data_IF_146254527695
#
_entry.id   IF_146254527695
#
_cell.length_a   1.000
_cell.length_b   1.000
_cell.length_c   1.000
_cell.angle_alpha   90.00
_cell.angle_beta   90.00
_cell.angle_gamma   90.00
#
_symmetry.space_group_name_H-M   'P 1'
#
loop_
_entity.id
_entity.type
_entity.pdbx_description
1 polymer ?
#
# COMPACT_ATOMS: atom_id res chain seq x y z
N UNK A 1 -7.73 19.87 15.17
CA UNK A 1 -8.64 18.82 15.04
C UNK A 1 -9.64 18.94 14.07
N UNK A 2 -9.79 19.96 13.25
CA UNK A 2 -11.16 20.10 12.11
C UNK A 2 -10.84 19.14 11.12
N UNK A 3 -9.08 18.72 10.34
CA UNK A 3 -8.87 17.63 9.53
C UNK A 3 -9.65 16.47 9.53
N UNK A 4 -9.60 15.83 10.12
CA UNK A 4 -10.37 14.50 10.24
C UNK A 4 -11.78 14.08 10.41
N UNK A 5 -12.46 15.23 10.22
CA UNK A 5 -14.05 15.27 10.23
C UNK A 5 -14.41 15.07 9.06
N UNK A 6 -13.88 15.88 8.08
CA UNK A 6 -14.34 15.64 6.57
C UNK A 6 -14.05 13.86 6.17
N UNK A 7 -12.46 13.69 6.34
CA UNK A 7 -12.75 12.27 5.96
C UNK A 7 -13.18 11.23 6.71
N UNK A 8 -13.53 11.12 7.86
CA UNK A 8 -14.45 9.82 8.54
C UNK A 8 -15.89 10.27 8.47
N UNK A 9 -16.33 11.24 8.23
CA UNK A 9 -17.59 11.74 7.84
C UNK A 9 -17.64 10.97 5.95
N UNK A 10 -16.66 11.31 4.86
CA UNK A 10 -17.07 10.18 4.04
C UNK A 10 -16.67 8.68 4.01
N UNK A 11 -15.87 8.35 4.82
CA UNK A 11 -15.64 6.94 5.54
C UNK A 11 -17.56 6.63 5.27
N UNK A 12 -17.75 6.90 6.80
CA UNK A 12 -19.45 6.87 7.29
C UNK A 12 -20.13 7.13 5.74
N UNK A 13 -20.37 8.14 4.97
CA UNK A 13 -21.43 8.18 4.15
C UNK A 13 -21.12 6.48 3.19
N UNK A 14 -20.10 5.99 3.05
CA UNK A 14 -19.45 4.85 1.91
C UNK A 14 -19.61 3.69 2.67
N UNK A 15 -20.21 3.70 4.16
CA UNK A 15 -20.44 2.57 5.05
C UNK A 15 -19.27 1.76 5.27
N UNK A 16 -17.94 2.34 4.89
CA UNK A 16 -17.15 1.89 5.50
C UNK A 16 -16.49 1.70 7.17
N UNK A 17 -16.04 0.75 7.52
CA UNK A 17 -15.46 0.27 8.86
C UNK A 17 -14.20 0.85 8.68
N UNK A 18 -14.07 1.76 9.83
CA UNK A 18 -12.18 2.28 10.18
C UNK A 18 -12.02 1.16 10.68
N UNK A 19 -10.71 0.76 10.87
CA UNK A 19 -9.91 0.06 11.05
C UNK A 19 -9.18 0.28 12.99
N UNK A 20 -8.81 0.12 13.64
CA UNK A 20 -7.65 0.42 14.92
C UNK A 20 -6.68 -0.15 13.37
N UNK A 21 -5.76 1.37 13.85
CA UNK A 21 -4.09 1.32 13.40
C UNK A 21 -3.43 1.97 14.48
N UNK A 22 -2.62 0.96 15.45
CA UNK A 22 -1.96 1.64 16.26
C UNK A 22 -0.82 2.56 16.07
N UNK A 23 -0.19 3.76 16.74
CA UNK A 23 0.73 4.38 16.21
C UNK A 23 1.93 3.72 15.76
N UNK A 24 2.90 4.44 14.81
CA UNK A 24 4.04 3.53 14.81
C UNK A 24 3.93 2.26 14.50
N UNK A 25 2.80 1.20 13.80
CA UNK A 25 3.17 -0.06 13.86
C UNK A 25 3.44 -0.11 11.86
N UNK A 26 4.15 -0.16 11.70
CA UNK A 26 4.71 -0.19 9.95
C UNK A 26 4.15 -1.94 9.81
N UNK A 27 4.71 -2.85 10.72
CA UNK A 27 4.89 -4.47 10.61
C UNK A 27 3.07 -4.65 10.86
N UNK A 28 2.04 -3.81 11.15
CA UNK A 28 0.90 -3.85 10.90
C UNK A 28 -0.28 -3.56 9.89
N UNK A 29 0.86 -2.91 9.18
CA UNK A 29 0.42 -2.03 7.77
C UNK A 29 1.01 -3.22 6.83
N UNK A 30 -0.43 -3.47 5.97
CA UNK A 30 0.11 -4.75 4.69
C UNK A 30 0.89 -4.25 3.75
N UNK A 31 0.29 -2.49 3.49
CA UNK A 31 1.06 -1.94 2.27
C UNK A 31 2.58 -1.98 2.94
N UNK A 32 2.92 -1.39 4.04
CA UNK A 32 4.28 -1.30 4.46
C UNK A 32 5.21 -2.28 4.32
N UNK A 33 4.69 -3.39 5.01
CA UNK A 33 5.92 -4.95 5.65
C UNK A 33 5.65 -5.86 4.40
N UNK A 34 4.48 -5.80 3.92
CA UNK A 34 4.29 -6.49 1.98
C UNK A 34 4.27 -6.20 0.69
N UNK A 35 3.43 -4.89 0.39
CA UNK A 35 3.13 -4.39 -0.66
C UNK A 35 4.19 -3.90 -1.47
N UNK A 36 4.58 -2.40 -0.40
CA UNK A 36 5.59 -1.23 -1.04
C UNK A 36 7.10 -2.16 -0.99
N UNK A 37 7.95 -3.11 -0.26
CA UNK A 37 8.71 -3.58 -0.57
C UNK A 37 8.82 -4.48 -1.89
N UNK A 38 7.47 -5.26 -1.96
CA UNK A 38 8.06 -6.40 -3.37
C UNK A 38 7.72 -5.25 -4.49
N UNK A 39 7.19 -4.35 -4.49
CA UNK A 39 6.57 -3.52 -5.49
C UNK A 39 8.31 -2.89 -6.09
N UNK A 40 9.12 -2.07 -4.81
CA UNK A 40 10.10 -1.55 -5.15
C UNK A 40 11.09 -2.30 -5.56
N UNK A 41 11.46 -3.64 -5.03
CA UNK A 41 12.30 -4.54 -5.13
C UNK A 41 13.13 -4.81 -6.63
N UNK A 42 11.96 -4.49 -7.43
CA UNK A 42 12.10 -4.57 -9.22
C UNK A 42 12.83 -3.38 -9.57
N UNK A 43 12.53 -2.96 -9.04
CA UNK A 43 13.33 -0.90 -9.33
C UNK A 43 14.43 -0.86 -8.82
N UNK A 44 14.61 -1.47 -8.03
CA UNK A 44 15.74 -1.58 -6.66
C UNK A 44 16.94 -0.74 -7.78
N UNK A 45 17.97 -0.33 -7.66
CA UNK A 45 19.01 0.33 -8.26
C UNK A 45 18.97 0.87 -9.94
N UNK A 46 17.35 0.91 -10.38
CA UNK A 46 17.55 1.68 -11.56
C UNK A 46 17.35 3.29 -11.18
N UNK A 47 17.95 4.04 -12.56
CA UNK A 47 17.82 5.27 -12.37
C UNK A 47 17.00 5.82 -13.26
N UNK A 48 15.50 6.31 -13.06
CA UNK A 48 14.56 6.57 -13.70
C UNK A 48 14.86 8.21 -14.40
N UNK A 49 15.26 8.68 -15.62
CA UNK A 49 15.40 10.24 -16.14
C UNK A 49 13.89 11.08 -15.97
N UNK A 50 13.41 10.57 -16.17
CA UNK A 50 11.77 10.86 -16.11
C UNK A 50 10.70 10.40 -15.61
N UNK A 51 9.26 11.20 -15.24
CA UNK A 51 8.40 11.05 -14.11
C UNK A 51 7.46 9.81 -15.08
N UNK A 52 7.19 10.16 -16.05
CA UNK A 52 6.86 9.23 -16.86
C UNK A 52 7.64 7.16 -16.88
N UNK A 53 9.11 7.75 -16.98
CA UNK A 53 9.28 6.31 -16.45
C UNK A 53 9.58 5.76 -15.28
N UNK A 54 9.09 6.26 -14.24
CA UNK A 54 9.13 5.36 -13.40
C UNK A 54 7.61 5.28 -12.83
N UNK A 55 6.91 6.19 -13.22
CA UNK A 55 5.03 5.92 -13.40
C UNK A 55 4.94 4.46 -14.04
N UNK A 56 5.31 4.28 -15.21
CA UNK A 56 4.85 3.00 -15.93
C UNK A 56 5.76 1.66 -15.59
N UNK A 57 7.12 1.93 -14.96
CA UNK A 57 7.96 0.80 -14.18
C UNK A 57 7.01 0.35 -13.08
N UNK A 58 6.47 1.49 -11.92
CA UNK A 58 5.57 1.05 -10.73
C UNK A 58 4.20 0.33 -11.01
N UNK A 59 3.43 0.70 -12.56
CA UNK A 59 2.52 0.00 -12.76
C UNK A 59 3.03 -1.36 -13.07
N UNK A 60 4.10 -1.74 -14.20
CA UNK A 60 4.34 -2.55 -14.51
C UNK A 60 4.41 -3.68 -13.32
N UNK A 61 4.89 -3.31 -12.40
CA UNK A 61 5.72 -4.09 -10.86
C UNK A 61 3.94 -4.85 -10.22
N UNK A 62 3.22 -3.29 -10.10
CA UNK A 62 1.77 -3.64 -9.28
C UNK A 62 1.00 -4.66 -9.81
N UNK A 63 1.26 -4.72 -11.41
CA UNK A 63 0.43 -5.35 -12.18
C UNK A 63 1.14 -7.31 -12.08
N UNK A 64 2.41 -7.32 -12.34
CA UNK A 64 2.87 -8.51 -11.96
C UNK A 64 2.74 -9.21 -10.08
N UNK A 65 2.40 -8.18 -9.47
CA UNK A 65 2.46 -8.46 -8.27
C UNK A 65 0.63 -9.35 -8.02
N UNK A 66 0.01 -8.50 -8.64
CA UNK A 66 -1.45 -9.00 -8.74
C UNK A 66 -1.88 -10.54 -9.79
N UNK A 67 -0.89 -10.41 -10.81
CA UNK A 67 -0.89 -11.49 -11.97
C UNK A 67 -0.29 -12.86 -10.86
N UNK A 68 0.74 -12.45 -10.10
CA UNK A 68 1.38 -13.58 -9.48
C UNK A 68 0.88 -13.99 -7.92
N UNK A 69 0.10 -13.50 -7.60
CA UNK A 69 -0.77 -13.37 -5.74
C UNK A 69 0.63 -13.30 -5.04
N UNK A 70 1.37 -12.30 -5.84
CA UNK A 70 3.34 -11.91 -4.87
C UNK A 70 2.36 -11.55 -3.85
N UNK A 71 1.57 -10.33 -3.62
CA UNK A 71 1.27 -10.04 -2.07
C UNK A 71 0.21 -10.72 -1.46
N UNK A 72 0.54 -11.13 -0.43
CA UNK A 72 0.11 -11.58 0.60
C UNK A 72 -0.25 -11.43 2.24
N UNK A 73 0.14 -10.07 2.22
CA UNK A 73 0.51 -9.03 3.23
C UNK A 73 -1.36 -9.27 4.32
N UNK A 74 -2.26 -9.05 3.28
CA UNK A 74 -3.67 -9.75 4.26
C UNK A 74 -4.10 -11.21 4.57
N UNK A 75 -3.42 -11.83 4.58
CA UNK A 75 -3.87 -13.03 4.73
C UNK A 75 -2.47 -13.61 5.83
N UNK A 76 -1.45 -12.80 5.55
CA UNK A 76 0.12 -13.19 7.10
C UNK A 76 -0.51 -11.95 8.30
N UNK A 77 -1.27 -10.96 7.75
CA UNK A 77 -1.99 -10.20 8.62
C UNK A 77 -2.61 -10.87 10.75
N UNK A 78 -2.85 -11.76 10.51
CA UNK A 78 -3.38 -13.01 11.76
C UNK A 78 -1.80 -12.82 12.37
N UNK A 79 -0.95 -13.26 11.90
CA UNK A 79 -0.10 -13.64 12.44
C UNK A 79 1.68 -12.96 12.57
N UNK A 80 0.61 -11.44 12.72
CA UNK A 80 1.65 -10.28 12.99
C UNK A 80 1.77 -9.72 14.32
#
# INVERSE_FOLDING_TARGET
>A
MQKWQAVAGLFYRWGWEVLYHPPYSPDLSPCDFDLIPKMKEPLRGIRFRTVPEILQAVDRSIRTINTTGAAEGILRLPHR
#
